data_IF_508538359438
#
_entry.id   IF_508538359438
#
_cell.length_a   1.000
_cell.length_b   1.000
_cell.length_c   1.000
_cell.angle_alpha   90.00
_cell.angle_beta   90.00
_cell.angle_gamma   90.00
#
_symmetry.space_group_name_H-M   'P 1'
#
loop_
_entity.id
_entity.type
_entity.pdbx_description
1 polymer ?
#
# COMPACT_ATOMS: atom_id res chain seq x y z
N UNK A 1 -22.79 -24.31 19.74
CA UNK A 1 -23.11 -22.19 19.54
C UNK A 1 -23.09 -22.23 18.06
N UNK A 2 -24.06 -21.37 17.58
CA UNK A 2 -23.91 -21.12 15.82
C UNK A 2 -22.51 -19.79 16.24
N UNK A 3 -22.02 -19.98 14.56
CA UNK A 3 -20.91 -18.80 14.38
C UNK A 3 -21.72 -17.63 14.18
N UNK A 4 -21.27 -16.44 15.35
CA UNK A 4 -21.74 -14.77 14.44
C UNK A 4 -22.12 -15.19 13.35
N UNK A 5 -23.19 -14.15 12.70
CA UNK A 5 -23.01 -13.90 11.34
C UNK A 5 -21.82 -12.94 10.84
N UNK A 6 -21.32 -13.20 9.77
CA UNK A 6 -20.30 -12.40 9.07
C UNK A 6 -20.94 -11.33 8.47
N UNK A 7 -20.54 -10.13 9.23
CA UNK A 7 -20.68 -8.72 8.25
C UNK A 7 -19.88 -8.71 7.09
N UNK A 8 -20.89 -8.20 6.19
CA UNK A 8 -20.67 -8.37 4.63
C UNK A 8 -19.53 -6.79 4.37
N UNK A 9 -19.85 -5.42 5.14
CA UNK A 9 -18.89 -4.43 5.02
C UNK A 9 -17.26 -5.18 5.42
N UNK A 10 -17.61 -6.20 6.38
CA UNK A 10 -15.88 -6.03 6.99
C UNK A 10 -15.38 -7.00 5.93
N UNK A 11 -15.92 -8.11 5.06
CA UNK A 11 -15.32 -8.78 4.63
C UNK A 11 -14.85 -7.71 3.19
N UNK A 12 -15.67 -7.36 2.93
CA UNK A 12 -15.67 -6.57 1.66
C UNK A 12 -14.22 -5.46 2.04
N UNK A 13 -13.79 -4.60 3.46
CA UNK A 13 -12.97 -3.76 3.50
C UNK A 13 -11.58 -4.94 3.91
N UNK A 14 -11.96 -6.09 4.59
CA UNK A 14 -10.46 -7.34 4.59
C UNK A 14 -10.20 -7.59 3.10
N UNK A 15 -11.17 -7.64 2.29
CA UNK A 15 -10.38 -7.49 0.69
C UNK A 15 -9.36 -7.00 0.12
N UNK A 16 -10.33 -5.40 0.41
CA UNK A 16 -9.41 -4.29 -0.38
C UNK A 16 -7.90 -4.05 0.77
N UNK A 17 -8.56 -4.47 1.96
CA UNK A 17 -6.93 -4.29 2.38
C UNK A 17 -5.79 -5.40 2.35
N UNK A 18 -5.91 -6.87 2.48
CA UNK A 18 -5.22 -7.40 1.39
C UNK A 18 -5.00 -7.49 -0.05
N UNK A 19 -5.89 -6.62 -0.96
CA UNK A 19 -5.33 -6.62 -2.10
C UNK A 19 -4.51 -5.17 -2.24
N UNK A 20 -4.39 -4.39 -0.97
CA UNK A 20 -3.57 -3.59 -0.92
C UNK A 20 -1.88 -3.87 -0.19
N UNK A 21 -2.10 -4.99 0.41
CA UNK A 21 -0.83 -5.40 0.84
C UNK A 21 -0.38 -5.95 -0.02
N UNK A 22 -1.11 -6.88 -1.11
CA UNK A 22 -0.96 -7.63 -2.45
C UNK A 22 0.08 -6.59 -3.60
N UNK A 23 -0.91 -5.48 -3.76
CA UNK A 23 0.30 -4.58 -4.65
C UNK A 23 1.01 -3.95 -4.40
N UNK A 24 1.42 -3.33 -2.93
CA UNK A 24 2.66 -3.35 -2.30
C UNK A 24 3.57 -4.03 -2.16
N UNK A 25 3.59 -5.43 -2.19
CA UNK A 25 4.40 -6.40 -2.24
C UNK A 25 4.93 -6.46 -3.84
N UNK A 26 4.28 -6.15 -4.61
CA UNK A 26 4.47 -6.40 -6.14
C UNK A 26 5.27 -4.87 -6.81
N UNK A 27 5.24 -3.78 -6.13
CA UNK A 27 5.85 -2.54 -6.94
C UNK A 27 7.24 -2.29 -6.17
N UNK A 28 7.99 -1.79 -6.46
CA UNK A 28 9.20 -1.31 -6.21
C UNK A 28 8.97 0.05 -5.86
N UNK A 29 8.52 0.91 -5.83
CA UNK A 29 8.03 2.83 -5.31
C UNK A 29 7.32 1.38 -4.42
N UNK A 30 7.49 2.34 -2.76
CA UNK A 30 6.29 2.51 -2.36
C UNK A 30 5.82 3.63 -2.31
N UNK A 31 4.69 3.29 -1.70
CA UNK A 31 3.50 4.75 -1.80
C UNK A 31 3.67 5.19 -0.05
N UNK A 32 3.27 6.75 -0.38
CA UNK A 32 3.25 7.38 0.71
C UNK A 32 2.37 7.22 1.93
N UNK A 33 1.20 7.23 1.36
CA UNK A 33 0.25 6.76 1.82
C UNK A 33 -0.97 5.89 1.36
N UNK A 34 -1.46 4.89 2.10
CA UNK A 34 -2.54 3.90 1.32
C UNK A 34 -4.13 4.32 1.98
N UNK A 35 -4.89 4.80 1.08
CA UNK A 35 -6.55 5.30 1.62
C UNK A 35 -6.93 3.82 1.11
N UNK A 36 -7.97 3.30 2.86
CA UNK A 36 -9.10 2.79 1.86
C UNK A 36 -10.41 3.55 2.36
N UNK A 37 -11.29 3.59 1.78
CA UNK A 37 -12.26 4.22 1.49
C UNK A 37 -13.85 3.74 1.18
N UNK A 38 -14.91 3.96 1.62
CA UNK A 38 -16.04 2.93 1.37
C UNK A 38 -16.63 4.47 0.00
N UNK A 39 -16.98 3.41 -1.23
CA UNK A 39 -17.84 4.52 -2.28
C UNK A 39 -19.15 4.53 -2.10
N UNK A 40 -19.77 5.56 -2.23
CA UNK A 40 -21.61 5.68 -2.51
C UNK A 40 -22.45 4.61 -2.29
N UNK A 41 -21.67 3.38 -3.24
CA UNK A 41 -22.42 1.94 -3.26
C UNK A 41 -22.13 1.10 -2.44
N UNK A 42 -21.29 1.54 -1.34
CA UNK A 42 -21.01 0.10 -0.40
C UNK A 42 -19.66 -0.24 -0.77
N UNK A 43 -18.98 0.08 -1.89
CA UNK A 43 -17.70 -0.58 -2.50
C UNK A 43 -16.68 -0.02 -1.77
N UNK A 44 -15.98 -1.08 -0.85
CA UNK A 44 -15.01 -0.24 -0.45
C UNK A 44 -13.70 -0.05 -1.55
N UNK A 45 -13.09 1.47 -1.78
CA UNK A 45 -11.94 1.33 -3.23
C UNK A 45 -10.49 1.80 -2.27
N UNK A 46 -9.50 1.84 -2.97
CA UNK A 46 -8.12 1.76 -2.74
C UNK A 46 -7.23 2.97 -3.67
N UNK A 47 -7.31 3.88 -2.54
CA UNK A 47 -6.25 4.91 -3.17
C UNK A 47 -4.67 4.76 -2.46
N UNK A 48 -3.60 4.57 -3.45
CA UNK A 48 -2.57 4.79 -3.32
C UNK A 48 -1.84 6.16 -3.93
N UNK A 49 -1.44 7.07 -2.83
CA UNK A 49 -0.88 8.52 -3.17
C UNK A 49 0.58 7.99 -2.78
N UNK A 50 0.89 8.22 -4.13
CA UNK A 50 2.86 8.57 -4.42
C UNK A 50 3.22 9.89 -4.05
N UNK A 51 4.17 10.36 -3.89
CA UNK A 51 5.27 11.57 -3.49
C UNK A 51 5.27 12.31 -4.85
N UNK A 52 5.62 13.68 -5.07
CA UNK A 52 5.61 14.69 -5.53
C UNK A 52 6.78 14.74 -6.71
N UNK A 53 7.74 13.58 -6.76
CA UNK A 53 8.57 13.93 -7.51
C UNK A 53 8.66 12.53 -8.64
N UNK A 54 9.74 12.32 -9.55
CA UNK A 54 9.93 11.35 -10.64
C UNK A 54 9.64 10.31 -10.23
N UNK A 55 9.89 9.33 -9.12
CA UNK A 55 9.91 8.09 -8.27
C UNK A 55 8.65 7.89 -7.80
N UNK A 56 7.74 9.30 -7.65
CA UNK A 56 6.42 8.94 -7.70
C UNK A 56 5.34 8.69 -8.76
N UNK A 57 6.35 9.05 -9.69
CA UNK A 57 5.44 8.96 -11.09
C UNK A 57 5.69 7.46 -11.96
N UNK A 58 6.32 6.71 -11.13
CA UNK A 58 7.56 5.58 -11.77
C UNK A 58 5.83 4.58 -10.67
N UNK A 59 5.66 4.82 -9.45
CA UNK A 59 4.79 4.07 -8.69
C UNK A 59 3.24 3.90 -9.29
N UNK A 60 3.14 4.81 -10.03
CA UNK A 60 1.95 4.97 -10.76
C UNK A 60 1.91 4.37 -11.97
N UNK A 61 3.24 4.08 -12.96
CA UNK A 61 3.36 3.57 -13.75
C UNK A 61 3.12 1.90 -13.56
N UNK A 62 3.58 1.56 -12.17
CA UNK A 62 3.82 0.05 -11.60
C UNK A 62 2.77 0.14 -11.75
N UNK A 63 2.04 0.54 -11.28
CA UNK A 63 0.34 0.19 -10.44
C UNK A 63 -0.26 0.28 -11.86
N UNK A 64 -0.26 0.83 -12.82
CA UNK A 64 -0.56 1.09 -14.26
C UNK A 64 -0.51 -0.63 -14.90
N UNK A 65 0.97 -0.72 -14.70
CA UNK A 65 1.45 -2.23 -15.71
C UNK A 65 0.76 -3.14 -14.82
N UNK A 66 0.26 -3.19 -13.67
CA UNK A 66 0.19 -4.29 -12.65
C UNK A 66 -1.66 -4.54 -13.15
N UNK A 67 -2.33 -3.31 -13.71
CA UNK A 67 -3.79 -3.41 -13.72
C UNK A 67 -4.01 -3.41 -14.98
N UNK A 68 -3.15 -3.48 -16.10
CA UNK A 68 -3.00 -3.29 -17.55
C UNK A 68 -4.07 -2.20 -18.08
N UNK A 69 -3.76 -1.01 -17.48
CA UNK A 69 -4.82 0.03 -18.02
C UNK A 69 -3.87 1.43 -18.20
N UNK A 70 -4.33 2.09 -18.47
CA UNK A 70 -3.51 3.70 -19.44
C UNK A 70 -3.37 4.97 -17.63
N UNK A 71 -2.08 5.16 -17.81
CA UNK A 71 -2.09 6.58 -17.20
C UNK A 71 -2.68 7.68 -17.45
N UNK A 72 -3.26 8.34 -16.65
CA UNK A 72 -4.10 10.07 -17.60
C UNK A 72 -2.98 10.92 -16.96
N UNK A 73 -2.58 12.09 -17.70
CA UNK A 73 -2.04 12.74 -16.95
C UNK A 73 -2.70 14.20 -17.39
N UNK A 74 -3.21 14.96 -15.75
CA UNK A 74 -3.73 16.01 -16.29
C UNK A 74 -2.84 17.35 -15.73
N UNK A 75 -2.62 18.40 -16.23
CA UNK A 75 -1.73 19.29 -16.01
C UNK A 75 -3.03 20.31 -15.00
N UNK A 76 -1.84 21.18 -13.95
CA UNK A 76 -2.99 21.50 -13.01
C UNK A 76 -3.11 22.91 -13.41
N UNK A 77 -4.16 23.69 -13.74
CA UNK A 77 -4.89 24.77 -13.70
C UNK A 77 -3.40 25.68 -14.09
N UNK A 78 -3.51 27.15 -14.97
CA UNK A 78 -2.41 28.12 -14.55
C UNK A 78 -2.55 28.66 -13.79
N UNK A 79 -3.39 28.89 -12.79
CA UNK A 79 -3.58 30.20 -11.37
C UNK A 79 -2.59 29.89 -10.41
N UNK A 80 -1.73 28.78 -10.31
CA UNK A 80 -0.78 28.46 -9.60
C UNK A 80 0.12 27.47 -8.76
N UNK A 81 -0.27 26.47 -9.10
CA UNK A 81 0.43 25.33 -9.18
C UNK A 81 0.55 24.23 -10.56
N UNK A 82 1.88 25.06 -10.64
CA UNK A 82 2.82 24.51 -11.82
C UNK A 82 3.19 23.08 -11.37
N UNK A 83 2.16 22.25 -11.82
CA UNK A 83 2.43 20.66 -11.76
C UNK A 83 1.64 19.94 -12.59
N UNK A 84 1.64 18.60 -12.70
CA UNK A 84 0.67 17.28 -13.65
C UNK A 84 0.86 16.65 -12.67
N UNK A 85 -0.30 16.13 -12.62
CA UNK A 85 -0.99 15.30 -12.35
C UNK A 85 -1.03 14.20 -12.87
N UNK A 86 -0.45 12.75 -12.45
CA UNK A 86 -0.11 11.33 -13.23
C UNK A 86 -1.16 10.90 -12.25
N UNK A 87 -2.26 9.83 -12.96
CA UNK A 87 -3.15 9.22 -12.45
C UNK A 87 -3.49 8.06 -13.08
N UNK A 88 -3.52 6.62 -12.51
CA UNK A 88 -4.52 5.85 -13.31
C UNK A 88 -5.26 5.24 -12.67
N UNK A 89 -6.57 4.69 -13.03
CA UNK A 89 -7.77 3.89 -11.92
C UNK A 89 -8.01 2.20 -13.06
N UNK A 90 -8.18 1.65 -12.18
CA UNK A 90 -8.48 0.17 -12.66
C UNK A 90 -9.22 -0.62 -11.53
N UNK A 91 -9.74 -1.23 -11.85
CA UNK A 91 -10.57 -2.15 -10.91
C UNK A 91 -9.84 -3.81 -10.97
N UNK A 92 -9.17 -3.94 -9.68
CA UNK A 92 -8.67 -5.23 -9.32
C UNK A 92 -9.25 -6.28 -8.71
N UNK A 93 -9.42 -7.91 -9.10
CA UNK A 93 -10.51 -8.29 -8.36
C UNK A 93 -11.53 -7.88 -7.54
N UNK A 94 -12.05 -7.11 -8.38
CA UNK A 94 -13.37 -6.20 -8.27
C UNK A 94 -13.59 -5.30 -6.92
N UNK A 95 -12.22 -4.96 -7.05
CA UNK A 95 -11.67 -3.62 -5.70
C UNK A 95 -10.97 -2.42 -6.87
N UNK A 96 -11.80 -1.36 -6.59
CA UNK A 96 -11.16 -0.57 -7.25
C UNK A 96 -10.09 0.35 -6.75
N UNK A 97 -9.09 0.64 -7.60
CA UNK A 97 -8.02 1.21 -6.98
C UNK A 97 -7.45 2.40 -8.11
N UNK A 98 -7.09 3.45 -7.05
CA UNK A 98 -6.95 5.21 -7.85
C UNK A 98 -5.29 5.01 -7.19
N UNK A 99 -4.57 5.06 -7.68
CA UNK A 99 -2.64 5.63 -8.27
C UNK A 99 -1.92 6.67 -8.41
N UNK A 100 -2.07 7.82 -7.66
CA UNK A 100 -2.13 9.21 -7.69
C UNK A 100 -0.51 10.17 -7.66
N UNK A 101 -0.15 10.60 -8.28
CA UNK A 101 1.20 11.85 -7.91
C UNK A 101 1.07 12.99 -8.29
N UNK A 102 1.72 13.82 -8.46
CA UNK A 102 1.67 14.93 -8.52
C UNK A 102 2.74 15.59 -8.46
N UNK A 103 3.35 15.86 -9.91
CA UNK A 103 4.66 15.85 -10.33
C UNK A 103 5.18 17.23 -11.13
N UNK A 104 6.23 17.44 -10.99
CA UNK A 104 6.84 18.80 -11.03
C UNK A 104 6.13 18.48 -12.99
N UNK A 105 6.28 19.68 -13.73
CA UNK A 105 6.68 19.75 -15.14
C UNK A 105 7.72 18.69 -15.74
N UNK A 106 8.61 19.41 -15.70
CA UNK A 106 9.97 18.47 -15.81
C UNK A 106 10.12 16.63 -15.67
N UNK A 107 9.10 16.75 -14.20
CA UNK A 107 9.43 15.12 -13.83
C UNK A 107 8.06 14.61 -14.44
N UNK A 108 7.11 15.33 -15.14
CA UNK A 108 6.25 14.33 -15.81
C UNK A 108 6.85 14.68 -17.43
N UNK A 109 7.83 15.19 -18.05
CA UNK A 109 8.22 14.94 -19.09
C UNK A 109 9.53 14.03 -19.07
N UNK A 110 10.15 13.55 -18.01
CA UNK A 110 10.99 12.43 -18.21
C UNK A 110 10.41 11.20 -18.18
N UNK A 111 8.99 11.41 -17.05
CA UNK A 111 8.07 10.12 -17.35
C UNK A 111 7.65 9.61 -18.63
N UNK A 112 7.38 10.84 -19.56
CA UNK A 112 6.64 9.93 -20.59
C UNK A 112 7.99 9.26 -21.76
N UNK A 113 9.43 9.55 -21.35
CA UNK A 113 10.54 9.27 -22.11
C UNK A 113 10.42 8.14 -21.57
N UNK A 114 10.58 7.39 -20.34
CA UNK A 114 10.96 6.33 -19.87
C UNK A 114 9.72 4.83 -20.26
N UNK A 115 9.72 3.73 -20.75
CA UNK A 115 9.04 2.61 -20.87
C UNK A 115 8.65 2.69 -19.06
N UNK A 116 7.37 1.92 -18.90
CA UNK A 116 6.87 1.52 -18.20
C UNK A 116 7.38 0.65 -17.20
N UNK A 117 8.36 0.00 -16.02
CA UNK A 117 9.09 -1.01 -15.75
C UNK A 117 8.43 -2.32 -15.82
N UNK A 118 9.30 -3.16 -15.75
CA UNK A 118 9.01 -4.77 -16.19
C UNK A 118 8.20 -4.86 -15.24
N UNK A 119 6.66 -5.65 -14.67
CA UNK A 119 6.54 -5.76 -13.58
C UNK A 119 6.77 -7.19 -13.82
N UNK A 120 7.88 -7.07 -11.95
CA UNK A 120 8.47 -8.74 -12.06
C UNK A 120 6.92 -9.97 -11.59
N UNK A 121 7.06 -10.38 -12.62
CA UNK A 121 6.36 -11.66 -13.74
C UNK A 121 6.93 -13.00 -12.28
N UNK A 122 6.26 -12.79 -10.99
CA UNK A 122 6.74 -13.96 -10.32
C UNK A 122 5.77 -15.27 -10.54
N UNK A 123 7.00 -15.65 -11.67
CA UNK A 123 6.23 -17.24 -12.08
C UNK A 123 5.87 -18.21 -10.65
N UNK A 124 4.83 -19.06 -10.50
CA UNK A 124 4.68 -20.18 -9.19
C UNK A 124 5.50 -20.80 -9.31
N UNK A 125 6.49 -20.23 -8.12
CA UNK A 125 7.25 -21.18 -7.47
C UNK A 125 7.00 -22.46 -7.00
N UNK A 126 8.15 -23.24 -8.23
CA UNK A 126 7.54 -24.82 -7.77
C UNK A 126 7.81 -25.41 -6.66
N UNK A 127 6.90 -26.40 -6.49
CA UNK A 127 6.36 -26.57 -4.95
C UNK A 127 7.48 -27.32 -4.45
N UNK A 128 8.10 -26.52 -3.34
CA UNK A 128 9.16 -27.32 -2.64
C UNK A 128 8.57 -28.45 -1.81
N UNK A 129 9.29 -29.28 -1.76
CA UNK A 129 9.25 -31.12 -0.70
C UNK A 129 9.00 -30.40 0.44
N UNK A 130 8.04 -31.12 1.06
CA UNK A 130 7.44 -31.06 2.78
C UNK A 130 8.55 -30.53 3.51
N UNK A 131 9.11 -29.89 4.49
CA UNK A 131 10.00 -30.16 5.05
C UNK A 131 9.28 -30.67 6.40
N UNK A 132 10.12 -31.40 7.35
CA UNK A 132 9.49 -31.93 7.93
C UNK A 132 9.42 -31.33 9.91
N UNK A 133 8.21 -31.49 10.27
CA UNK A 133 7.18 -30.96 11.25
C UNK A 133 8.87 -30.16 12.40
N UNK A 134 8.93 -29.23 12.81
CA UNK A 134 9.74 -28.36 13.95
C UNK A 134 8.79 -29.01 15.16
N UNK A 135 9.86 -29.21 15.86
CA UNK A 135 8.61 -29.91 17.46
C UNK A 135 8.69 -28.21 18.05
N UNK A 136 7.19 -28.47 18.72
CA UNK A 136 6.96 -26.83 19.82
C UNK A 136 8.18 -26.99 20.51
N UNK A 137 8.80 -25.56 20.53
CA UNK A 137 9.61 -24.92 21.69
C UNK A 137 8.71 -24.73 22.79
N UNK A 138 9.27 -25.10 23.93
CA UNK A 138 8.38 -24.64 24.96
C UNK A 138 8.83 -23.28 25.97
N UNK A 139 7.82 -22.70 25.84
CA UNK A 139 7.46 -21.26 26.35
C UNK A 139 8.04 -20.84 27.19
N UNK A 140 9.49 -21.34 27.78
CA UNK A 140 10.17 -21.11 29.19
C UNK A 140 10.64 -19.86 29.45
N UNK A 141 9.28 -19.25 30.31
CA UNK A 141 9.50 -17.74 31.68
C UNK A 141 10.10 -16.89 30.63
N UNK A 142 8.88 -16.12 30.81
CA UNK A 142 8.93 -14.78 30.60
C UNK A 142 9.51 -13.81 32.04
N UNK A 143 10.54 -12.93 31.79
CA UNK A 143 11.11 -12.63 32.94
C UNK A 143 10.79 -10.92 32.56
N UNK A 144 9.87 -10.82 33.62
CA UNK A 144 9.29 -9.22 33.98
C UNK A 144 10.52 -8.75 34.42
N UNK A 145 11.13 -7.81 33.43
CA UNK A 145 12.02 -6.52 34.34
C UNK A 145 11.29 -5.82 35.07
N UNK A 146 11.27 -6.06 36.18
CA UNK A 146 11.21 -5.01 37.51
C UNK A 146 12.06 -3.74 37.55
N UNK A 147 11.22 -2.33 36.94
CA UNK A 147 12.30 -1.32 36.80
C UNK A 147 11.69 -0.86 38.35
N UNK A 148 13.10 -0.51 39.17
CA UNK A 148 13.49 0.27 40.44
C UNK A 148 12.55 1.87 40.18
N UNK A 149 11.57 1.97 41.36
CA UNK A 149 11.46 3.42 41.19
C UNK A 149 12.31 4.15 42.00
N UNK A 150 12.63 5.12 41.74
CA UNK A 150 13.54 5.89 42.56
C UNK A 150 12.70 6.61 43.48
N UNK A 151 12.75 6.49 44.53
CA UNK A 151 11.74 7.75 45.34
C UNK A 151 12.72 8.61 46.32
N UNK A 152 12.36 9.99 45.39
CA UNK A 152 13.12 11.28 45.83
C UNK A 152 12.39 11.31 47.60
N UNK A 153 13.61 11.11 48.28
CA UNK A 153 13.34 12.21 49.09
C UNK A 153 13.22 13.61 49.25
N UNK A 154 12.44 14.09 50.22
CA UNK A 154 12.17 15.45 50.47
C UNK A 154 13.41 16.02 51.21
N UNK A 155 14.33 16.75 50.74
CA UNK A 155 15.46 17.76 51.45
C UNK A 155 14.62 18.72 52.44
N UNK A 156 14.53 18.45 53.55
CA UNK A 156 14.06 19.61 54.97
C UNK A 156 15.23 19.74 55.51
N UNK A 157 16.12 20.46 55.42
CA UNK A 157 16.97 21.44 56.52
C UNK A 157 16.81 23.10 55.96
#
# INVERSE_FOLDING_TARGET
MPAPPVDPARVAYQRASALATRIVARTTVLPRAIEQFEELVGVYSIRFHFGSNLEGGRGVLEIAALADTPVLQEQSDPTGLHGVFVETRAALGGVNIIARALLSVDDAARLHGDPAPATSDERPAASSPPMPAAEPVPLGASVIAVVPVVAAADGAQ
#
